data_IF_487314405044
#
_entry.id   IF_487314405044
#
_cell.length_a   1.000
_cell.length_b   1.000
_cell.length_c   1.000
_cell.angle_alpha   90.00
_cell.angle_beta   90.00
_cell.angle_gamma   90.00
#
_symmetry.space_group_name_H-M   'P 1'
#
loop_
_entity.id
_entity.type
_entity.pdbx_description
1 polymer ?
#
# COMPACT_ATOMS: atom_id res chain seq x y z
N UNK A 1 34.91 8.20 71.74
CA UNK A 1 33.99 7.32 70.32
C UNK A 1 32.52 7.03 70.26
N UNK A 2 32.27 7.84 68.82
CA UNK A 2 30.88 8.58 68.33
C UNK A 2 30.54 7.30 67.21
N UNK A 3 30.12 6.79 67.69
CA UNK A 3 29.89 5.52 66.49
C UNK A 3 28.04 6.55 65.75
N UNK A 4 28.42 6.58 64.34
CA UNK A 4 27.88 6.97 63.22
C UNK A 4 26.75 5.90 62.65
N UNK A 5 24.94 6.25 63.06
CA UNK A 5 24.18 5.07 62.57
C UNK A 5 23.71 6.01 61.41
N UNK A 6 23.99 4.74 60.36
CA UNK A 6 23.65 4.30 58.63
C UNK A 6 22.46 4.46 58.19
N UNK A 7 22.23 5.84 57.37
CA UNK A 7 21.18 5.80 56.52
C UNK A 7 20.95 4.48 55.93
N UNK A 8 19.96 3.70 55.67
CA UNK A 8 19.96 3.12 54.81
C UNK A 8 18.81 3.87 53.57
N UNK A 9 19.51 3.50 52.05
CA UNK A 9 18.14 4.81 51.33
C UNK A 9 17.51 3.67 50.85
N UNK A 10 16.15 4.88 50.73
CA UNK A 10 14.77 4.31 50.83
C UNK A 10 14.92 3.70 48.99
N UNK A 11 15.24 2.60 48.15
CA UNK A 11 15.18 2.35 46.99
C UNK A 11 13.59 3.00 45.78
N UNK A 12 13.72 3.64 44.88
CA UNK A 12 12.41 4.49 44.06
C UNK A 12 11.14 2.86 43.92
N UNK A 13 10.30 3.26 44.34
CA UNK A 13 8.83 2.75 44.05
C UNK A 13 9.05 2.17 42.17
N UNK A 14 9.56 2.87 41.75
CA UNK A 14 9.64 2.83 40.63
C UNK A 14 10.87 1.35 39.82
N UNK A 15 11.76 1.08 40.51
CA UNK A 15 12.75 0.19 40.80
C UNK A 15 12.14 -1.38 40.80
N UNK A 16 11.12 -1.11 42.09
CA UNK A 16 10.78 -2.69 42.84
C UNK A 16 9.75 -3.15 41.52
N UNK A 17 8.74 -2.22 41.54
CA UNK A 17 7.77 -1.99 40.28
C UNK A 17 8.54 -2.47 38.42
N UNK A 18 9.15 -1.82 38.21
CA UNK A 18 9.14 -1.75 36.93
C UNK A 18 8.48 -1.51 35.74
N UNK A 19 8.59 -0.44 36.66
CA UNK A 19 7.61 0.80 35.52
C UNK A 19 8.01 1.62 35.78
N UNK A 20 7.69 2.59 34.66
CA UNK A 20 7.98 3.76 34.99
C UNK A 20 6.99 4.71 35.87
N UNK A 21 7.83 6.17 36.53
CA UNK A 21 7.22 6.85 37.44
C UNK A 21 6.28 7.43 36.68
N UNK A 22 6.00 8.12 35.30
CA UNK A 22 5.03 8.75 34.22
C UNK A 22 3.41 7.51 34.61
N UNK A 23 3.97 6.55 34.61
CA UNK A 23 2.87 5.11 34.39
C UNK A 23 1.74 5.24 35.85
N UNK A 24 2.80 4.65 36.84
CA UNK A 24 2.12 5.08 38.60
C UNK A 24 1.40 6.33 38.39
N UNK A 25 1.85 7.32 38.18
CA UNK A 25 1.48 8.61 38.25
C UNK A 25 0.15 8.89 37.49
N UNK A 26 -0.13 8.00 36.34
CA UNK A 26 -1.19 7.91 35.08
C UNK A 26 -2.27 7.23 35.94
N UNK A 27 -1.90 6.21 36.15
CA UNK A 27 -2.91 5.00 37.43
C UNK A 27 -3.21 6.24 38.63
N UNK A 28 -2.85 6.82 39.21
CA UNK A 28 -3.28 7.39 40.28
C UNK A 28 -3.90 8.49 39.88
N UNK A 29 -4.12 9.21 38.61
CA UNK A 29 -4.63 10.33 38.22
C UNK A 29 -6.38 9.20 36.99
N UNK A 30 -6.28 8.46 37.49
CA UNK A 30 -7.39 7.51 36.67
C UNK A 30 -7.28 7.71 35.19
N UNK A 31 -5.96 8.25 34.63
CA UNK A 31 -5.98 8.27 33.33
C UNK A 31 -4.81 6.85 32.56
N UNK A 32 -5.27 5.88 33.23
CA UNK A 32 -4.58 4.71 32.58
C UNK A 32 -5.00 3.49 33.40
N UNK A 33 -5.37 2.97 32.97
CA UNK A 33 -6.02 1.23 33.80
C UNK A 33 -4.69 0.35 32.88
N UNK A 34 -4.25 -0.69 33.92
CA UNK A 34 -2.73 -0.82 33.56
C UNK A 34 -3.61 -2.39 32.98
N UNK A 35 -2.86 -3.19 32.21
CA UNK A 35 -3.08 -4.58 32.10
C UNK A 35 -2.90 -5.46 33.38
N UNK A 36 -3.38 -7.13 33.39
CA UNK A 36 -2.96 -7.64 34.68
C UNK A 36 -2.08 -7.43 35.43
N UNK A 37 -0.40 -7.94 34.67
CA UNK A 37 0.23 -7.92 34.94
C UNK A 37 0.91 -7.00 35.99
N UNK A 38 1.54 -5.82 35.30
CA UNK A 38 1.83 -4.61 35.99
C UNK A 38 0.96 -4.23 36.91
N UNK A 39 -0.60 -4.48 37.11
CA UNK A 39 -1.28 -4.34 38.44
C UNK A 39 -0.80 -5.53 39.32
N UNK A 40 -0.74 -6.39 39.49
CA UNK A 40 -0.03 -7.43 40.20
C UNK A 40 1.06 -6.87 40.92
N UNK A 41 1.81 -6.44 39.93
CA UNK A 41 2.69 -6.09 40.58
C UNK A 41 3.22 -4.74 41.11
N UNK A 42 2.65 -4.03 40.93
CA UNK A 42 1.84 -3.12 41.47
C UNK A 42 1.54 -2.95 43.39
N UNK A 43 0.60 -4.26 43.71
CA UNK A 43 -0.10 -4.86 44.71
C UNK A 43 0.82 -5.38 45.50
N UNK A 44 1.69 -6.52 44.88
CA UNK A 44 2.79 -7.22 45.24
C UNK A 44 3.69 -5.82 46.08
N UNK A 45 4.55 -4.82 45.53
CA UNK A 45 5.52 -4.17 46.09
C UNK A 45 4.92 -3.10 47.36
N UNK A 46 3.32 -3.03 47.00
CA UNK A 46 2.78 -2.13 48.23
C UNK A 46 2.53 -3.31 49.59
N UNK A 47 2.99 -4.45 49.56
CA UNK A 47 2.94 -5.34 50.91
C UNK A 47 1.74 -6.00 51.29
N UNK A 48 0.87 -6.47 50.16
CA UNK A 48 0.21 -7.26 50.35
C UNK A 48 -0.26 -8.69 50.54
N UNK A 49 1.36 -8.91 51.33
CA UNK A 49 1.72 -10.68 51.67
C UNK A 49 1.38 -10.99 52.70
N UNK A 50 0.51 -10.40 53.80
CA UNK A 50 -0.10 -10.37 55.56
C UNK A 50 -1.25 -11.80 55.01
N UNK A 51 -1.58 -12.59 55.87
CA UNK A 51 -2.72 -13.77 56.22
C UNK A 51 -3.90 -12.78 56.67
N UNK A 52 -3.84 -11.71 57.23
CA UNK A 52 -5.01 -10.49 57.77
C UNK A 52 -5.92 -10.32 57.30
N UNK A 53 -6.15 -10.18 55.62
CA UNK A 53 -7.21 -9.63 55.06
C UNK A 53 -7.56 -10.35 54.21
N UNK A 54 -8.33 -11.60 55.00
CA UNK A 54 -9.51 -12.24 53.06
C UNK A 54 -10.44 -11.13 53.15
N UNK A 55 -10.98 -10.52 53.63
CA UNK A 55 -11.84 -9.81 53.17
C UNK A 55 -11.52 -8.50 52.06
N UNK A 56 -10.14 -8.04 52.73
CA UNK A 56 -9.50 -7.36 51.18
C UNK A 56 -9.27 -7.92 50.19
N UNK A 57 -9.18 -8.96 50.11
CA UNK A 57 -8.89 -9.82 48.98
C UNK A 57 -10.07 -10.08 48.37
N UNK A 58 -11.66 -10.87 48.86
CA UNK A 58 -12.77 -10.64 48.35
C UNK A 58 -13.18 -9.32 48.13
N UNK A 59 -12.97 -8.17 48.21
CA UNK A 59 -13.08 -6.68 48.02
C UNK A 59 -12.42 -6.59 46.65
N UNK A 60 -11.49 -6.74 46.48
CA UNK A 60 -10.18 -6.58 45.41
C UNK A 60 -10.56 -7.46 44.06
N UNK A 61 -10.40 -8.57 44.41
CA UNK A 61 -11.34 -9.92 43.47
C UNK A 61 -12.62 -9.29 42.57
N UNK A 62 -13.75 -8.96 43.74
CA UNK A 62 -15.26 -8.24 43.45
C UNK A 62 -15.06 -7.01 42.52
N UNK A 63 -13.48 -6.31 43.20
CA UNK A 63 -13.79 -4.98 42.08
C UNK A 63 -13.09 -5.24 40.90
N UNK A 64 -12.02 -6.24 40.85
CA UNK A 64 -11.42 -6.63 39.59
C UNK A 64 -12.33 -7.33 38.41
N UNK A 65 -13.13 -8.28 39.10
CA UNK A 65 -14.34 -8.68 38.49
C UNK A 65 -15.11 -8.17 37.94
N UNK A 66 -15.59 -6.39 38.61
CA UNK A 66 -16.20 -5.57 38.26
C UNK A 66 -15.87 -5.07 36.96
N UNK A 67 -14.33 -4.74 37.47
CA UNK A 67 -14.10 -4.09 35.96
C UNK A 67 -13.70 -4.83 34.97
N UNK A 68 -13.89 -6.29 35.46
CA UNK A 68 -13.53 -7.13 34.07
C UNK A 68 -14.66 -7.27 33.22
N UNK A 69 -16.16 -6.80 33.93
CA UNK A 69 -17.45 -6.82 33.22
C UNK A 69 -17.54 -5.47 32.46
N UNK A 70 -17.18 -4.56 33.41
CA UNK A 70 -17.24 -3.37 32.95
C UNK A 70 -16.49 -3.59 31.30
N UNK A 71 -15.17 -4.10 31.43
CA UNK A 71 -14.22 -3.53 30.43
C UNK A 71 -14.92 -5.11 28.88
N UNK A 72 -15.71 -6.06 29.57
CA UNK A 72 -16.19 -6.90 28.98
C UNK A 72 -17.66 -6.28 28.16
N UNK A 73 -18.11 -4.83 28.93
CA UNK A 73 -19.06 -4.77 28.26
C UNK A 73 -18.72 -3.05 27.52
N UNK A 74 -17.36 -3.01 27.21
CA UNK A 74 -17.25 -2.04 26.54
C UNK A 74 -17.03 -2.15 25.39
N UNK A 75 -16.73 -3.40 25.12
CA UNK A 75 -16.97 -3.41 23.46
C UNK A 75 -17.90 -2.89 22.34
N UNK A 76 -17.93 -2.00 21.99
CA UNK A 76 -19.04 -1.71 20.89
C UNK A 76 -19.47 -2.44 20.06
N UNK A 77 -20.17 -2.95 19.42
CA UNK A 77 -20.43 -3.40 18.46
C UNK A 77 -19.83 -2.90 17.29
N UNK A 78 -19.07 -2.53 16.87
CA UNK A 78 -18.10 -1.53 15.82
C UNK A 78 -16.97 -2.87 16.31
N UNK A 79 -16.41 -3.28 17.37
CA UNK A 79 -15.08 -3.64 17.49
C UNK A 79 -15.30 -5.22 17.02
N UNK A 80 -16.07 -5.84 16.84
CA UNK A 80 -16.41 -7.26 16.13
C UNK A 80 -16.28 -7.06 15.10
N UNK A 81 -16.74 -6.21 14.59
CA UNK A 81 -16.48 -5.34 13.19
C UNK A 81 -15.02 -5.47 12.40
N UNK A 82 -14.44 -4.29 12.98
CA UNK A 82 -13.17 -4.25 12.89
C UNK A 82 -11.95 -5.02 13.10
N UNK A 83 -12.18 -6.40 13.72
CA UNK A 83 -11.42 -7.52 14.03
C UNK A 83 -11.62 -8.50 12.85
N UNK A 84 -12.83 -8.38 12.47
CA UNK A 84 -13.44 -8.95 11.29
C UNK A 84 -12.65 -8.51 10.22
N UNK A 85 -12.52 -7.12 9.83
CA UNK A 85 -11.93 -6.49 8.53
C UNK A 85 -10.76 -6.34 8.56
N UNK A 86 -10.00 -6.44 10.03
CA UNK A 86 -8.21 -6.95 9.79
C UNK A 86 -7.81 -8.18 9.33
N UNK A 87 -8.99 -9.06 9.53
CA UNK A 87 -9.11 -10.37 8.68
C UNK A 87 -9.31 -10.53 7.07
N UNK A 88 -9.65 -9.76 6.62
CA UNK A 88 -10.42 -9.66 5.67
C UNK A 88 -11.31 -10.24 5.02
N UNK A 89 -12.13 -10.22 6.12
CA UNK A 89 -13.40 -11.22 6.16
C UNK A 89 -14.18 -10.40 5.69
N UNK A 90 -14.48 -9.46 4.48
CA UNK A 90 -15.34 -8.79 4.27
C UNK A 90 -16.44 -8.58 4.18
N UNK A 91 -17.08 -9.93 3.22
CA UNK A 91 -18.56 -10.02 3.77
C UNK A 91 -18.80 -10.39 4.98
N UNK A 92 -18.27 -10.88 5.98
CA UNK A 92 -18.93 -11.21 7.42
C UNK A 92 -19.17 -9.50 8.33
N UNK A 93 -18.29 -8.81 7.77
CA UNK A 93 -18.56 -7.03 8.50
C UNK A 93 -19.71 -6.78 7.63
N UNK A 94 -20.10 -6.69 6.43
CA UNK A 94 -21.13 -6.54 5.70
C UNK A 94 -21.98 -7.29 6.42
N UNK A 95 -22.43 -8.61 6.39
CA UNK A 95 -23.46 -9.47 6.76
C UNK A 95 -24.25 -8.82 8.06
N UNK A 96 -22.93 -8.72 9.52
CA UNK A 96 -23.05 -8.42 10.56
C UNK A 96 -23.19 -7.08 11.22
N UNK A 97 -22.71 -6.05 10.16
CA UNK A 97 -22.68 -4.62 10.40
C UNK A 97 -24.36 -3.87 9.44
N UNK A 98 -24.66 -4.43 8.38
CA UNK A 98 -26.10 -4.72 8.39
C UNK A 98 -27.67 -4.93 9.20
N UNK A 99 -26.87 -6.00 10.05
CA UNK A 99 -27.51 -6.84 10.79
C UNK A 99 -27.83 -5.70 11.83
N UNK A 100 -26.37 -5.21 12.71
CA UNK A 100 -26.50 -4.19 13.59
C UNK A 100 -27.02 -3.01 13.00
N UNK A 101 -27.34 -2.59 12.20
CA UNK A 101 -27.60 -1.23 11.32
C UNK A 101 -29.43 -1.58 11.31
N UNK A 102 -29.77 -2.76 10.70
CA UNK A 102 -31.32 -3.10 10.86
C UNK A 102 -31.83 -3.13 12.28
N UNK A 103 -31.04 -3.35 13.46
CA UNK A 103 -31.55 -3.85 14.68
C UNK A 103 -31.73 -2.20 15.74
N UNK A 104 -31.18 -1.13 14.90
CA UNK A 104 -31.23 0.10 15.13
C UNK A 104 -29.67 0.63 16.38
N UNK A 105 -28.47 -0.44 16.10
CA UNK A 105 -27.52 -0.76 17.19
C UNK A 105 -26.45 0.01 15.45
N UNK A 106 -26.86 0.85 14.75
CA UNK A 106 -25.97 1.22 13.45
C UNK A 106 -25.59 2.67 13.69
N UNK A 107 -24.51 2.67 14.75
CA UNK A 107 -23.78 4.07 15.40
C UNK A 107 -22.80 4.21 13.57
N UNK A 108 -22.42 5.43 13.81
CA UNK A 108 -21.41 6.03 12.74
C UNK A 108 -20.43 5.15 12.62
N UNK A 109 -19.44 4.57 13.75
CA UNK A 109 -18.44 3.06 13.40
C UNK A 109 -19.13 1.81 12.84
N UNK A 110 -20.02 1.66 12.95
CA UNK A 110 -20.53 0.30 12.06
C UNK A 110 -20.81 0.64 10.66
N UNK A 111 -21.54 2.09 10.68
CA UNK A 111 -21.74 2.41 9.29
C UNK A 111 -20.16 2.37 8.58
N UNK A 112 -19.06 2.78 8.55
CA UNK A 112 -17.88 3.39 8.46
C UNK A 112 -17.11 1.75 8.38
N UNK A 113 -17.67 0.84 9.22
CA UNK A 113 -17.32 -0.61 9.16
C UNK A 113 -17.88 -0.89 7.48
N UNK A 114 -18.75 -0.99 7.83
CA UNK A 114 -19.60 -1.48 6.65
C UNK A 114 -19.48 -0.71 5.44
N UNK A 115 -18.97 0.42 5.14
CA UNK A 115 -18.85 1.26 4.32
C UNK A 115 -17.50 0.66 3.47
N UNK A 116 -16.68 0.76 4.29
CA UNK A 116 -15.52 0.42 4.21
C UNK A 116 -15.19 -1.38 3.55
N UNK A 117 -15.02 -2.05 4.07
CA UNK A 117 -15.76 -3.54 3.61
C UNK A 117 -16.17 -3.56 2.27
N UNK A 118 -17.48 -2.32 1.39
CA UNK A 118 -17.69 -2.52 1.00
C UNK A 118 -17.04 -2.15 -0.15
N UNK A 119 -16.11 -0.84 -0.21
CA UNK A 119 -15.44 -0.62 -0.71
C UNK A 119 -14.26 -1.14 -1.36
N UNK A 120 -13.59 -2.03 0.19
CA UNK A 120 -12.32 -2.36 -0.60
C UNK A 120 -12.98 -3.71 -1.21
N UNK A 121 -14.59 -4.53 -1.28
CA UNK A 121 -14.82 -5.39 -2.37
C UNK A 121 -15.17 -5.40 -3.57
N UNK A 122 -15.01 -3.85 -3.99
CA UNK A 122 -15.53 -3.26 -5.13
C UNK A 122 -17.29 -3.00 -5.42
N UNK A 123 -18.01 -2.76 -4.28
CA UNK A 123 -19.17 -2.54 -4.22
C UNK A 123 -19.27 -0.89 -3.94
N UNK A 124 -19.12 -0.29 -4.95
CA UNK A 124 -18.61 1.07 -4.45
C UNK A 124 -19.69 1.85 -4.54
N UNK A 125 -20.91 1.95 -5.16
CA UNK A 125 -22.39 2.34 -5.18
C UNK A 125 -23.47 2.41 -3.62
N UNK A 126 -23.17 0.48 -2.95
CA UNK A 126 -23.65 0.73 -2.14
C UNK A 126 -22.67 1.25 -0.82
N UNK A 127 -21.96 0.63 -1.01
CA UNK A 127 -20.41 1.70 -0.08
C UNK A 127 -21.13 2.98 0.71
N UNK A 128 -21.47 4.05 -0.58
CA UNK A 128 -21.37 5.47 -0.77
C UNK A 128 -23.07 5.41 0.74
N UNK A 129 -23.95 4.39 0.75
CA UNK A 129 -25.11 4.58 1.04
C UNK A 129 -24.52 5.13 2.77
N UNK A 130 -23.50 3.85 3.42
CA UNK A 130 -23.04 3.66 4.59
C UNK A 130 -22.10 4.50 4.98
N UNK A 131 -21.05 5.05 3.95
CA UNK A 131 -20.29 6.08 3.95
C UNK A 131 -21.02 7.24 4.17
N UNK A 132 -21.74 7.72 3.30
CA UNK A 132 -22.86 9.16 3.58
C UNK A 132 -23.35 9.08 5.12
N UNK A 133 -24.05 7.43 5.79
CA UNK A 133 -24.49 7.65 6.84
C UNK A 133 -23.58 7.56 8.19
N UNK A 134 -22.01 7.08 7.80
CA UNK A 134 -21.16 7.19 8.79
C UNK A 134 -21.13 8.82 9.24
N UNK A 135 -20.42 9.37 8.21
CA UNK A 135 -19.99 10.81 8.13
C UNK A 135 -21.81 11.71 8.40
N UNK A 136 -22.58 11.54 8.18
CA UNK A 136 -23.67 12.35 8.76
C UNK A 136 -24.47 12.08 10.64
N UNK A 137 -23.82 10.44 10.64
CA UNK A 137 -24.17 9.98 12.47
C UNK A 137 -22.58 10.57 13.01
N UNK A 138 -21.42 10.75 12.77
CA UNK A 138 -20.16 11.42 13.56
C UNK A 138 -20.35 13.34 13.32
N UNK A 139 -21.32 13.89 13.80
CA UNK A 139 -21.47 15.41 14.08
C UNK A 139 -20.44 15.63 14.70
N UNK A 140 -19.56 15.32 15.36
CA UNK A 140 -18.31 16.29 16.19
C UNK A 140 -17.20 15.97 15.09
N UNK A 141 -17.32 15.28 13.92
CA UNK A 141 -16.37 15.60 12.83
C UNK A 141 -15.33 14.40 13.40
N UNK A 142 -15.05 13.58 14.24
CA UNK A 142 -14.05 12.93 14.67
C UNK A 142 -13.40 11.71 13.41
N UNK A 143 -12.47 11.11 13.88
CA UNK A 143 -11.65 9.62 12.91
C UNK A 143 -13.21 9.35 12.21
N UNK A 144 -14.14 9.18 12.46
CA UNK A 144 -14.99 8.86 11.92
C UNK A 144 -15.58 8.99 10.51
N UNK A 145 -16.17 10.56 10.48
CA UNK A 145 -15.93 11.19 9.51
C UNK A 145 -14.95 11.48 8.70
N UNK A 146 -13.64 11.33 8.87
CA UNK A 146 -12.48 12.03 7.99
C UNK A 146 -12.52 10.46 7.45
N UNK A 147 -12.77 9.21 7.62
CA UNK A 147 -11.99 8.27 7.33
C UNK A 147 -13.43 8.04 6.25
N UNK A 148 -14.73 8.29 6.87
CA UNK A 148 -16.08 8.01 5.67
C UNK A 148 -15.93 9.36 4.56
N UNK A 149 -15.03 10.22 4.59
CA UNK A 149 -14.93 11.15 3.80
C UNK A 149 -13.72 10.69 2.63
N UNK A 150 -12.78 9.78 3.33
CA UNK A 150 -11.63 9.19 2.49
C UNK A 150 -11.98 7.99 1.58
N UNK A 151 -12.76 7.10 2.27
CA UNK A 151 -13.53 6.33 1.43
C UNK A 151 -14.89 6.74 0.14
N UNK A 152 -14.96 7.90 0.49
CA UNK A 152 -16.82 8.57 -0.27
C UNK A 152 -15.76 8.51 -1.53
N UNK A 153 -14.31 9.93 -1.30
CA UNK A 153 -14.09 9.79 -2.47
C UNK A 153 -13.15 8.84 -3.17
N UNK A 154 -13.18 7.96 -3.02
CA UNK A 154 -12.28 6.57 -3.19
C UNK A 154 -13.32 5.96 -3.99
N UNK A 155 -14.67 5.58 -3.58
CA UNK A 155 -15.77 5.36 -4.33
C UNK A 155 -16.20 6.46 -5.52
N UNK A 156 -16.45 7.40 -5.49
CA UNK A 156 -16.62 9.05 -6.47
C UNK A 156 -15.54 8.40 -7.53
N UNK A 157 -14.76 8.42 -7.06
CA UNK A 157 -13.15 7.95 -8.00
C UNK A 157 -13.39 7.09 -9.17
N UNK A 158 -14.06 5.85 -8.43
CA UNK A 158 -13.92 4.82 -9.02
C UNK A 158 -15.40 4.49 -9.69
N UNK A 159 -16.31 5.11 -9.64
CA UNK A 159 -17.54 5.56 -10.21
C UNK A 159 -17.36 6.61 -11.15
N UNK A 160 -16.22 7.49 -11.57
CA UNK A 160 -15.67 8.02 -12.59
C UNK A 160 -16.20 9.85 -12.13
N UNK A 161 -16.75 9.86 -10.83
CA UNK A 161 -17.52 11.26 -10.16
C UNK A 161 -16.50 12.09 -10.04
N UNK A 162 -14.95 12.43 -10.62
CA UNK A 162 -14.13 12.83 -10.03
C UNK A 162 -14.26 14.06 -9.52
N UNK A 163 -15.47 15.20 -9.62
CA UNK A 163 -15.59 16.29 -8.57
C UNK A 163 -16.28 15.78 -7.49
N UNK A 164 -17.36 14.97 -7.36
CA UNK A 164 -17.27 14.09 -5.70
C UNK A 164 -16.31 13.77 -5.06
N UNK A 165 -15.23 13.17 -6.10
CA UNK A 165 -14.00 12.40 -4.94
C UNK A 165 -13.11 13.48 -4.60
N UNK A 166 -12.94 14.47 -5.49
CA UNK A 166 -12.21 15.71 -4.92
C UNK A 166 -12.47 16.44 -4.07
N UNK A 167 -13.65 16.67 -3.85
CA UNK A 167 -14.51 17.48 -2.63
C UNK A 167 -14.46 16.44 -1.40
N UNK A 168 -14.88 15.85 -1.54
CA UNK A 168 -14.84 14.66 -0.26
C UNK A 168 -12.99 14.50 0.32
N UNK A 169 -11.99 14.44 -0.32
CA UNK A 169 -10.46 14.34 -0.07
C UNK A 169 -10.70 15.56 0.47
N UNK A 170 -10.57 16.96 0.21
CA UNK A 170 -10.66 17.91 0.29
C UNK A 170 -11.31 17.94 2.02
N UNK A 171 -12.35 17.45 1.59
CA UNK A 171 -12.93 17.33 3.28
C UNK A 171 -12.17 16.85 4.23
N UNK A 172 -11.89 15.82 3.82
CA UNK A 172 -10.76 14.98 4.72
C UNK A 172 -9.49 15.71 5.23
N UNK A 173 -9.12 15.95 4.22
CA UNK A 173 -7.44 16.30 4.16
C UNK A 173 -7.87 17.89 5.57
N UNK A 174 -8.67 19.20 5.80
CA UNK A 174 -9.27 19.99 5.86
C UNK A 174 -9.88 20.04 7.28
N UNK A 175 -10.96 18.73 7.46
CA UNK A 175 -10.97 18.36 8.63
C UNK A 175 -9.83 17.72 9.67
N UNK A 176 -8.76 17.37 9.34
CA UNK A 176 -7.84 17.30 10.14
C UNK A 176 -8.03 16.26 11.29
N UNK A 177 -8.47 15.51 11.55
CA UNK A 177 -9.40 14.46 12.41
C UNK A 177 -8.06 13.93 12.84
N UNK A 178 -7.51 13.12 11.71
CA UNK A 178 -6.43 12.07 12.37
C UNK A 178 -5.16 12.68 11.02
N UNK A 179 -4.09 12.31 11.41
CA UNK A 179 -2.78 12.34 10.74
C UNK A 179 -2.81 11.09 9.38
N UNK A 180 -3.38 10.49 9.61
CA UNK A 180 -3.49 9.22 8.48
C UNK A 180 -4.36 9.17 7.75
N UNK A 181 -6.02 9.73 8.18
CA UNK A 181 -6.61 9.98 7.12
C UNK A 181 -6.50 11.28 6.18
N UNK A 182 -5.72 12.14 6.87
CA UNK A 182 -5.19 13.61 5.91
C UNK A 182 -4.25 13.19 4.97
N UNK A 183 -3.16 12.48 5.35
CA UNK A 183 -2.10 11.90 4.31
C UNK A 183 -2.93 11.13 3.25
N UNK A 184 -3.84 10.41 4.20
CA UNK A 184 -4.72 9.44 2.68
C UNK A 184 -5.28 10.11 1.69
N UNK A 185 -5.71 11.03 2.00
CA UNK A 185 -6.44 12.04 1.14
C UNK A 185 -5.79 13.16 0.26
N UNK A 186 -5.29 13.32 1.09
CA UNK A 186 -3.74 14.30 0.38
C UNK A 186 -2.96 13.79 -0.77
N UNK A 187 -2.38 12.40 -0.55
CA UNK A 187 -1.99 11.15 -1.17
C UNK A 187 -3.38 11.12 -2.30
N UNK A 188 -4.08 10.92 -2.12
CA UNK A 188 -5.27 10.34 -3.31
C UNK A 188 -5.76 11.64 -4.32
N UNK A 189 -5.53 13.12 -3.83
CA UNK A 189 -5.27 14.29 -4.45
C UNK A 189 -4.44 14.33 -4.92
N UNK A 190 -3.44 14.07 -4.70
CA UNK A 190 -1.92 14.20 -5.70
C UNK A 190 -1.99 13.28 -6.75
N UNK A 191 -2.16 11.56 -6.17
CA UNK A 191 -2.20 11.04 -7.21
C UNK A 191 -2.86 11.10 -8.40
N UNK A 192 -4.58 11.23 -8.24
CA UNK A 192 -5.49 11.63 -9.49
C UNK A 192 -5.69 13.04 -10.18
N UNK A 193 -4.17 13.85 -9.73
CA UNK A 193 -4.36 14.69 -10.12
C UNK A 193 -5.43 15.79 -10.16
N UNK A 194 -6.39 15.29 -8.77
CA UNK A 194 -7.29 16.48 -8.16
C UNK A 194 -6.85 17.67 -6.91
N UNK A 195 -6.06 17.74 -6.97
CA UNK A 195 -5.86 18.76 -5.44
C UNK A 195 -5.55 19.99 -6.25
N UNK A 196 -5.92 21.09 -5.47
CA UNK A 196 -5.60 22.61 -5.97
C UNK A 196 -4.53 23.12 -7.14
N UNK A 197 -3.27 22.43 -6.87
CA UNK A 197 -2.20 22.77 -7.89
C UNK A 197 -2.19 22.46 -9.31
N UNK A 198 -2.89 21.28 -9.30
CA UNK A 198 -3.64 20.95 -10.72
C UNK A 198 -4.56 21.43 -11.32
N UNK A 199 -5.18 22.47 -11.40
CA UNK A 199 -5.94 23.28 -11.67
C UNK A 199 -5.45 24.38 -12.66
N UNK A 200 -4.85 24.52 -12.75
CA UNK A 200 -4.01 25.11 -14.16
C UNK A 200 -3.50 24.20 -15.32
N UNK A 201 -3.46 22.69 -14.67
CA UNK A 201 -2.76 21.58 -15.48
C UNK A 201 -3.85 21.32 -16.81
N UNK A 202 -3.55 20.75 -17.88
CA UNK A 202 -3.73 20.59 -19.29
C UNK A 202 -4.61 19.55 -19.53
N UNK A 203 -5.67 18.73 -19.13
CA UNK A 203 -6.25 17.94 -19.78
C UNK A 203 -6.46 17.37 -21.21
N UNK A 204 -5.96 16.15 -21.78
CA UNK A 204 -6.11 15.88 -22.81
C UNK A 204 -6.96 14.36 -22.65
N UNK A 205 -7.03 14.28 -23.81
CA UNK A 205 -7.72 12.35 -23.91
C UNK A 205 -7.89 11.99 -25.35
N UNK A 206 -7.20 10.55 -25.28
CA UNK A 206 -7.72 9.73 -26.17
C UNK A 206 -8.31 8.37 -26.41
N UNK A 207 -8.07 7.46 -27.00
CA UNK A 207 -9.32 6.33 -27.01
C UNK A 207 -8.40 5.68 -25.45
N UNK A 208 -7.45 4.99 -25.21
CA UNK A 208 -6.96 4.66 -24.50
C UNK A 208 -6.11 5.08 -23.18
N UNK A 209 -5.71 6.56 -23.10
CA UNK A 209 -5.29 7.38 -22.12
C UNK A 209 -6.35 8.74 -21.82
N UNK A 210 -6.26 8.89 -20.75
CA UNK A 210 -6.61 10.07 -20.19
C UNK A 210 -5.10 10.87 -19.80
N UNK A 211 -4.73 11.92 -20.09
CA UNK A 211 -3.64 12.71 -19.91
C UNK A 211 -3.75 13.90 -19.05
N UNK A 212 -2.68 14.33 -17.93
CA UNK A 212 -2.80 15.57 -17.00
C UNK A 212 -1.55 15.72 -17.11
N UNK A 213 -1.39 16.90 -18.28
CA UNK A 213 0.16 17.75 -18.36
C UNK A 213 0.40 18.42 -17.29
N UNK A 214 1.37 18.97 -16.65
CA UNK A 214 2.28 20.04 -15.81
C UNK A 214 1.55 21.05 -16.96
N UNK A 215 1.50 22.45 -16.41
CA UNK A 215 1.50 24.25 -17.01
C UNK A 215 2.61 24.28 -17.52
N UNK A 216 3.99 23.65 -16.61
CA UNK A 216 5.67 23.96 -16.79
C UNK A 216 5.84 23.22 -18.30
N UNK A 217 5.40 22.27 -18.37
CA UNK A 217 5.32 21.84 -19.79
C UNK A 217 4.82 22.68 -20.96
N UNK A 218 5.68 23.85 -21.45
CA UNK A 218 4.98 24.95 -22.31
C UNK A 218 5.69 24.68 -23.75
N UNK A 219 6.53 23.91 -24.02
CA UNK A 219 7.19 23.46 -25.38
C UNK A 219 6.70 22.07 -26.05
N UNK A 220 5.82 21.29 -24.79
CA UNK A 220 5.52 20.10 -25.34
C UNK A 220 4.33 19.86 -26.69
N UNK A 221 4.90 18.69 -27.52
CA UNK A 221 3.52 18.78 -28.50
C UNK A 221 3.08 17.48 -27.88
N UNK A 222 2.17 17.87 -27.16
CA UNK A 222 1.05 17.26 -26.39
C UNK A 222 0.06 16.24 -27.44
N UNK A 223 -0.46 16.52 -28.41
CA UNK A 223 -0.55 15.68 -29.47
C UNK A 223 0.55 14.39 -30.35
N UNK A 224 1.86 14.95 -30.27
CA UNK A 224 2.82 13.73 -30.85
C UNK A 224 2.92 13.03 -29.51
N UNK A 225 2.95 13.55 -28.33
CA UNK A 225 3.43 12.37 -26.86
C UNK A 225 1.91 11.40 -27.14
N UNK A 226 0.93 12.26 -26.85
CA UNK A 226 -0.35 11.20 -26.90
C UNK A 226 -0.20 9.82 -27.80
N UNK A 227 -0.21 10.57 -29.40
CA UNK A 227 -0.46 9.79 -30.41
C UNK A 227 1.05 8.49 -29.94
N UNK A 228 1.85 8.84 -29.97
CA UNK A 228 3.08 7.80 -29.66
C UNK A 228 3.05 6.55 -28.53
N UNK A 229 2.13 7.48 -27.26
CA UNK A 229 1.38 5.71 -26.73
C UNK A 229 0.72 5.57 -27.12
N UNK A 230 -0.40 6.19 -27.56
CA UNK A 230 -1.40 5.12 -28.56
C UNK A 230 -0.42 3.61 -29.36
N UNK A 231 0.20 4.47 -29.98
CA UNK A 231 0.97 3.32 -30.91
C UNK A 231 1.49 1.77 -30.32
N UNK A 232 2.18 2.71 -28.86
CA UNK A 232 2.72 1.88 -27.75
C UNK A 232 1.88 0.57 -27.49
N UNK A 233 0.56 1.61 -27.02
CA UNK A 233 -0.68 0.60 -26.72
C UNK A 233 -0.92 -0.65 -27.29
N UNK A 234 -1.23 -0.12 -28.24
CA UNK A 234 -1.62 -1.12 -29.60
C UNK A 234 -0.80 -2.39 -29.86
N UNK A 235 0.29 -2.20 -29.98
CA UNK A 235 1.79 -2.93 -29.94
C UNK A 235 1.38 -3.77 -28.77
N UNK A 236 1.23 -3.27 -27.55
CA UNK A 236 1.69 -4.04 -26.27
C UNK A 236 0.08 -4.82 -25.78
N UNK A 237 -0.89 -3.69 -25.92
CA UNK A 237 -2.19 -4.40 -25.39
C UNK A 237 -2.47 -6.22 -26.69
N UNK A 238 -2.19 -5.55 -27.96
CA UNK A 238 -2.10 -6.93 -28.82
C UNK A 238 -1.07 -8.48 -28.07
N UNK A 239 -0.19 -7.69 -28.10
CA UNK A 239 0.94 -8.88 -27.68
C UNK A 239 0.38 -9.78 -26.42
N UNK A 240 -0.02 -9.14 -25.33
CA UNK A 240 -0.50 -9.89 -24.55
C UNK A 240 -1.75 -10.11 -24.41
N UNK A 241 -2.69 -9.78 -25.43
CA UNK A 241 -3.84 -10.18 -25.88
C UNK A 241 -5.44 -9.65 -25.05
N UNK A 242 -4.51 -8.05 -24.54
CA UNK A 242 -5.93 -7.75 -23.87
C UNK A 242 -5.11 -6.22 -22.99
N UNK A 243 -5.91 -4.95 -22.16
CA UNK A 243 -5.65 -3.99 -22.29
C UNK A 243 -6.68 -3.71 -20.98
N UNK A 244 -6.96 -2.62 -20.08
CA UNK A 244 -7.62 -2.09 -19.36
C UNK A 244 -9.27 -1.21 -20.34
N UNK A 245 -10.27 -2.12 -20.36
CA UNK A 245 -11.71 -1.52 -20.37
C UNK A 245 -11.29 0.45 -20.24
N UNK A 246 -10.77 0.41 -19.02
CA UNK A 246 -11.03 1.80 -18.78
C UNK A 246 -9.78 2.91 -19.25
N UNK A 247 -9.84 4.01 -19.60
CA UNK A 247 -8.15 4.83 -20.27
C UNK A 247 -7.32 4.63 -18.87
N UNK A 248 -5.97 4.54 -19.10
CA UNK A 248 -4.76 5.20 -18.31
C UNK A 248 -4.82 6.28 -18.20
N UNK A 249 -4.97 6.77 -16.89
CA UNK A 249 -4.20 8.15 -16.31
C UNK A 249 -2.98 8.30 -16.18
N UNK A 250 -2.52 9.37 -17.17
CA UNK A 250 -1.24 10.05 -17.19
C UNK A 250 -1.11 10.92 -16.51
N UNK A 251 -0.50 11.33 -15.83
CA UNK A 251 0.14 12.25 -14.89
C UNK A 251 1.61 12.76 -15.35
N UNK A 252 1.34 14.12 -16.09
CA UNK A 252 2.95 14.10 -16.45
C UNK A 252 3.47 15.27 -16.44
N UNK A 253 4.29 15.25 -15.56
CA UNK A 253 5.37 15.98 -14.88
C UNK A 253 6.36 16.45 -15.52
N UNK A 254 6.37 17.83 -15.51
CA UNK A 254 7.85 18.79 -15.88
C UNK A 254 8.95 17.86 -15.67
N UNK A 255 9.13 17.78 -14.62
CA UNK A 255 10.38 17.08 -13.78
C UNK A 255 9.95 16.53 -12.41
N UNK A 256 11.19 16.00 -11.70
CA UNK A 256 11.59 15.35 -10.55
C UNK A 256 11.04 16.35 -9.38
N UNK A 257 11.52 17.68 -9.89
CA UNK A 257 11.46 19.03 -8.31
C UNK A 257 10.14 19.14 -8.22
N UNK A 258 9.36 18.94 -9.62
CA UNK A 258 7.92 19.22 -9.69
C UNK A 258 6.81 18.53 -8.40
N UNK A 259 7.23 17.32 -9.03
CA UNK A 259 6.41 16.64 -7.93
C UNK A 259 6.97 15.80 -6.43
N UNK A 260 8.39 16.64 -6.47
CA UNK A 260 8.68 16.64 -4.75
C UNK A 260 8.02 17.79 -4.53
N UNK A 261 7.64 18.62 -4.26
CA UNK A 261 7.12 19.77 -4.19
C UNK A 261 5.55 19.14 -3.81
N UNK A 262 5.06 18.84 -4.86
CA UNK A 262 3.92 17.77 -4.51
C UNK A 262 3.71 16.82 -3.39
N UNK A 263 5.03 16.35 -2.97
CA UNK A 263 5.48 15.10 -1.95
C UNK A 263 4.83 13.91 -2.47
N UNK A 264 5.15 13.22 -3.80
CA UNK A 264 4.94 12.33 -4.90
C UNK A 264 6.75 12.02 -4.59
N UNK A 265 6.73 10.39 -4.59
CA UNK A 265 7.99 9.58 -4.48
C UNK A 265 8.52 9.76 -6.13
N UNK A 266 9.90 9.21 -6.37
CA UNK A 266 10.25 8.88 -7.53
C UNK A 266 9.37 8.91 -8.93
N UNK A 267 9.09 9.97 -9.89
CA UNK A 267 8.28 9.60 -11.07
C UNK A 267 9.32 8.42 -11.73
N UNK A 268 8.16 8.18 -12.55
CA UNK A 268 7.99 6.76 -13.08
C UNK A 268 7.53 5.52 -12.59
N UNK A 269 6.35 5.38 -12.26
CA UNK A 269 5.60 4.52 -11.58
C UNK A 269 4.39 4.13 -12.24
N UNK A 270 3.70 2.72 -12.38
CA UNK A 270 2.52 2.78 -12.37
C UNK A 270 1.80 2.16 -10.82
N UNK A 271 0.62 1.96 -11.18
CA UNK A 271 -0.14 1.47 -10.29
C UNK A 271 -1.40 0.80 -11.11
N UNK A 272 -1.52 -0.44 -11.09
CA UNK A 272 -2.14 -1.08 -12.52
C UNK A 272 -3.76 -1.06 -11.76
N UNK A 273 -3.60 -1.12 -10.52
CA UNK A 273 -5.10 -1.51 -10.24
C UNK A 273 -6.14 0.19 -9.91
N UNK A 274 -5.21 1.16 -10.41
CA UNK A 274 -5.44 2.31 -10.07
C UNK A 274 -5.92 2.94 -12.25
N UNK A 275 -5.40 1.84 -12.75
CA UNK A 275 -4.83 2.82 -14.36
C UNK A 275 -4.08 3.91 -14.26
N UNK A 276 -3.45 4.01 -13.78
CA UNK A 276 -2.46 5.30 -13.13
C UNK A 276 -1.20 5.22 -13.25
N UNK A 277 -0.28 6.29 -14.08
CA UNK A 277 1.07 6.27 -14.53
C UNK A 277 1.34 7.58 -13.65
N UNK A 278 2.69 7.88 -13.05
CA UNK A 278 2.92 9.56 -12.80
C UNK A 278 4.50 9.19 -13.73
N UNK A 279 4.72 9.67 -14.64
CA UNK A 279 6.14 9.90 -15.84
C UNK A 279 6.36 11.46 -15.53
N UNK A 280 7.65 11.50 -16.39
CA UNK A 280 8.36 12.56 -16.80
C UNK A 280 8.55 12.51 -18.56
N UNK A 281 8.27 13.77 -19.13
CA UNK A 281 8.93 13.45 -20.75
C UNK A 281 9.36 12.44 -21.36
N UNK A 282 10.46 12.56 -20.77
CA UNK A 282 11.67 11.90 -21.17
C UNK A 282 11.91 10.39 -20.87
N UNK A 283 10.51 9.55 -20.07
CA UNK A 283 10.65 8.09 -19.57
C UNK A 283 10.43 7.71 -21.42
N UNK A 284 10.72 6.26 -21.19
CA UNK A 284 10.59 4.99 -22.16
C UNK A 284 9.20 5.07 -22.34
N UNK A 285 8.50 5.19 -23.61
CA UNK A 285 7.11 5.61 -23.69
C UNK A 285 6.20 4.14 -23.79
N UNK A 286 6.93 3.16 -23.22
CA UNK A 286 6.42 1.43 -23.23
C UNK A 286 6.29 0.74 -21.66
N UNK A 287 7.62 1.43 -20.82
CA UNK A 287 7.69 0.49 -19.79
C UNK A 287 6.07 0.65 -18.56
N UNK A 288 6.36 2.06 -18.01
CA UNK A 288 5.09 2.27 -16.80
C UNK A 288 3.78 1.49 -17.87
N UNK A 289 3.17 1.62 -18.90
CA UNK A 289 2.24 1.03 -19.00
C UNK A 289 1.91 -0.67 -19.22
N UNK A 290 3.06 -0.95 -19.98
CA UNK A 290 3.35 -2.25 -20.06
C UNK A 290 2.88 -3.04 -18.47
N UNK A 291 3.17 -2.56 -17.32
CA UNK A 291 2.56 -3.19 -15.84
C UNK A 291 1.27 -2.84 -16.03
N UNK A 292 0.27 -1.82 -16.51
CA UNK A 292 -0.87 -1.80 -16.35
C UNK A 292 -1.34 -2.81 -17.54
N UNK A 293 -1.02 -3.10 -19.22
CA UNK A 293 -1.57 -3.85 -19.82
C UNK A 293 -1.30 -4.99 -19.58
N UNK A 294 -0.22 -5.58 -19.08
CA UNK A 294 0.05 -7.20 -18.74
C UNK A 294 -0.22 -7.53 -17.07
N UNK A 295 -0.88 -6.55 -16.54
CA UNK A 295 -1.46 -6.75 -15.57
C UNK A 295 -3.05 -7.08 -15.37
N UNK A 296 -4.05 -6.34 -16.53
CA UNK A 296 -5.02 -6.15 -16.49
C UNK A 296 -5.45 -7.19 -17.84
N UNK A 297 -4.59 -7.68 -18.62
CA UNK A 297 -4.65 -9.30 -19.32
C UNK A 297 -4.54 -10.63 -18.63
N UNK A 298 -3.47 -10.32 -17.84
CA UNK A 298 -3.22 -11.53 -17.41
C UNK A 298 -3.18 -11.62 -15.43
N UNK A 299 -3.51 -10.49 -14.66
CA UNK A 299 -3.68 -10.65 -13.98
C UNK A 299 -2.78 -11.58 -12.77
N UNK A 300 -1.69 -11.29 -12.91
CA UNK A 300 -0.71 -12.04 -12.38
C UNK A 300 -0.95 -12.48 -10.48
N UNK A 301 -1.34 -13.77 -10.44
CA UNK A 301 -1.62 -14.39 -8.81
C UNK A 301 0.20 -14.13 -8.08
N UNK A 302 1.82 -14.41 -8.59
CA UNK A 302 2.31 -14.23 -8.25
C UNK A 302 3.36 -13.06 -8.95
N UNK A 303 3.76 -12.13 -8.59
CA UNK A 303 5.14 -11.26 -8.98
C UNK A 303 6.29 -11.28 -8.46
N UNK A 304 7.27 -11.57 -9.32
CA UNK A 304 8.48 -11.21 -9.11
C UNK A 304 9.51 -10.22 -9.86
N UNK A 305 10.03 -9.50 -9.16
CA UNK A 305 11.34 -7.87 -9.81
C UNK A 305 11.69 -8.45 -11.29
N UNK A 306 12.21 -9.54 -11.51
CA UNK A 306 13.10 -9.63 -11.99
C UNK A 306 12.47 -9.98 -13.57
N UNK A 307 11.28 -10.69 -13.39
CA UNK A 307 10.02 -10.71 -14.51
C UNK A 307 9.39 -9.31 -14.73
N UNK A 308 8.33 -9.02 -13.93
CA UNK A 308 8.13 -7.87 -13.70
C UNK A 308 8.29 -6.89 -14.36
N UNK A 309 9.46 -6.52 -13.95
CA UNK A 309 10.65 -5.22 -14.47
C UNK A 309 10.90 -5.73 -15.92
N UNK A 310 11.52 -6.72 -15.82
CA UNK A 310 12.47 -7.39 -17.68
C UNK A 310 11.36 -7.25 -18.10
N UNK A 311 9.86 -7.65 -17.65
CA UNK A 311 8.92 -7.49 -19.29
C UNK A 311 8.29 -6.01 -19.22
N UNK A 312 8.70 -4.69 -18.45
CA UNK A 312 8.37 -3.70 -19.01
C UNK A 312 9.44 -2.66 -19.34
N UNK A 313 10.62 -3.73 -19.62
CA UNK A 313 11.93 -3.16 -20.07
C UNK A 313 11.94 -3.81 -21.34
N UNK A 314 11.44 -5.01 -21.74
CA UNK A 314 11.52 -5.74 -22.70
C UNK A 314 10.43 -4.90 -23.57
N UNK A 315 9.22 -4.44 -22.92
CA UNK A 315 8.28 -3.85 -23.69
C UNK A 315 8.18 -2.16 -23.97
N UNK A 316 9.16 -2.01 -23.57
CA UNK A 316 9.50 -0.16 -23.14
C UNK A 316 9.69 0.92 -24.64
N UNK A 317 9.40 -0.11 -25.77
CA UNK A 317 9.41 0.61 -27.01
C UNK A 317 10.43 1.16 -27.65
N UNK A 318 11.88 0.61 -27.11
CA UNK A 318 13.29 1.16 -27.64
C UNK A 318 13.86 0.48 -28.02
N UNK A 319 14.35 0.37 -29.11
CA UNK A 319 15.07 0.23 -30.52
C UNK A 319 16.52 -0.37 -29.87
N UNK A 320 16.92 -1.02 -28.27
CA UNK A 320 18.14 -1.14 -28.01
C UNK A 320 17.59 -2.46 -27.91
N UNK A 321 19.45 -3.31 -28.50
CA UNK A 321 19.72 -3.97 -27.76
C UNK A 321 19.71 -4.77 -26.70
N UNK A 322 18.73 -5.35 -26.08
CA UNK A 322 18.95 -5.51 -24.52
C UNK A 322 20.28 -6.45 -24.03
N UNK A 323 20.95 -7.40 -24.80
CA UNK A 323 21.89 -8.19 -24.04
C UNK A 323 22.70 -7.12 -24.04
N UNK A 324 23.27 -6.27 -25.06
CA UNK A 324 24.23 -5.27 -24.73
C UNK A 324 24.04 -4.45 -23.98
N UNK A 325 22.49 -3.95 -24.07
CA UNK A 325 22.62 -2.76 -22.63
C UNK A 325 22.81 -3.78 -21.05
N UNK A 326 22.42 -4.94 -21.36
CA UNK A 326 22.87 -5.42 -19.96
C UNK A 326 24.30 -5.94 -19.43
N UNK A 327 25.18 -6.26 -20.74
CA UNK A 327 26.30 -6.09 -20.85
C UNK A 327 26.85 -5.11 -20.37
N UNK A 328 26.82 -3.48 -20.88
CA UNK A 328 27.42 -2.50 -20.66
C UNK A 328 27.40 -2.26 -19.20
N UNK A 329 25.55 -2.83 -18.85
CA UNK A 329 25.29 -2.00 -17.18
C UNK A 329 26.13 -2.90 -16.40
N UNK A 330 26.19 -3.64 -16.48
CA UNK A 330 27.17 -5.00 -15.72
C UNK A 330 29.01 -4.10 -15.44
N UNK A 331 29.44 -4.17 -16.86
CA UNK A 331 30.58 -3.46 -17.13
C UNK A 331 30.87 -2.02 -16.38
N UNK A 332 29.74 -1.11 -16.46
CA UNK A 332 29.92 0.06 -15.43
C UNK A 332 30.05 0.09 -14.31
N UNK A 333 29.28 -1.14 -13.70
CA UNK A 333 29.40 -1.54 -12.59
C UNK A 333 30.49 -2.15 -11.73
N UNK A 334 31.32 -1.31 -11.17
CA UNK A 334 32.51 -1.50 -10.52
C UNK A 334 32.11 -1.76 -9.40
N UNK A 335 32.45 -3.08 -8.82
CA UNK A 335 32.92 -4.18 -7.37
C UNK A 335 31.42 -4.38 -6.73
N UNK A 336 30.75 -4.59 -8.11
CA UNK A 336 29.20 -5.65 -7.78
C UNK A 336 29.49 -6.94 -7.90
N UNK A 337 29.08 -8.15 -6.79
CA UNK A 337 29.32 -9.12 -6.52
C UNK A 337 28.69 -9.85 -7.68
N UNK A 338 29.41 -10.96 -8.58
CA UNK A 338 28.50 -12.18 -9.42
C UNK A 338 27.55 -13.11 -8.72
N UNK A 339 26.08 -12.49 -9.32
CA UNK A 339 24.76 -12.74 -8.90
C UNK A 339 24.15 -13.83 -10.15
N UNK A 340 23.90 -14.68 -9.43
CA UNK A 340 23.50 -16.19 -10.32
C UNK A 340 22.27 -15.45 -11.03
N UNK A 341 21.36 -16.08 -11.87
CA UNK A 341 20.11 -15.43 -12.44
C UNK A 341 18.78 -15.78 -11.23
N UNK A 342 18.91 -17.08 -10.95
CA UNK A 342 18.32 -17.87 -9.98
C UNK A 342 18.02 -17.11 -8.57
N UNK A 343 19.65 -16.60 -8.31
CA UNK A 343 19.95 -15.62 -7.14
C UNK A 343 18.82 -14.22 -7.43
N UNK A 344 19.33 -13.96 -8.27
CA UNK A 344 18.55 -12.51 -8.84
C UNK A 344 16.76 -12.96 -8.87
N UNK A 345 16.52 -13.74 -9.05
CA UNK A 345 15.32 -14.08 -9.38
C UNK A 345 14.34 -14.68 -8.06
N UNK A 346 15.52 -15.25 -6.57
CA UNK A 346 14.68 -14.93 -5.29
C UNK A 346 14.57 -13.82 -4.84
N UNK A 347 15.82 -13.16 -4.87
CA UNK A 347 16.16 -11.77 -4.47
C UNK A 347 16.54 -10.96 -5.06
N UNK A 348 15.28 -9.59 -6.03
CA UNK A 348 15.83 -9.01 -6.82
C UNK A 348 16.60 -8.00 -6.61
N UNK A 349 16.99 -7.47 -5.01
CA UNK A 349 17.75 -6.80 -4.25
C UNK A 349 19.47 -6.78 -4.65
N UNK A 350 19.75 -8.21 -5.03
CA UNK A 350 20.99 -8.55 -5.19
C UNK A 350 21.87 -7.77 -6.26
N UNK A 351 20.91 -6.84 -7.10
CA UNK A 351 21.57 -5.88 -8.05
C UNK A 351 21.00 -4.57 -7.66
N UNK A 352 21.97 -3.79 -7.35
CA UNK A 352 21.54 -2.51 -8.31
C UNK A 352 20.48 -2.03 -9.05
N UNK A 353 19.12 -1.56 -9.22
CA UNK A 353 18.15 -1.29 -10.05
C UNK A 353 18.82 -0.80 -11.69
N UNK A 354 19.92 0.50 -11.90
CA UNK A 354 20.74 0.27 -12.67
C UNK A 354 21.16 -0.95 -13.59
N UNK A 355 21.66 -1.61 -13.08
CA UNK A 355 22.13 -2.79 -13.55
C UNK A 355 20.93 -4.03 -13.42
N UNK A 356 19.91 -4.60 -12.57
CA UNK A 356 19.06 -5.73 -12.59
C UNK A 356 18.02 -4.83 -13.83
N UNK A 357 17.99 -4.10 -14.02
CA UNK A 357 16.83 -3.82 -15.07
C UNK A 357 17.11 -4.02 -16.17
N UNK A 358 18.05 -3.55 -17.03
CA UNK A 358 18.84 -4.30 -17.82
C UNK A 358 19.12 -5.78 -18.21
N UNK A 359 19.63 -6.39 -17.68
CA UNK A 359 20.00 -7.79 -17.18
C UNK A 359 18.53 -8.52 -17.28
N UNK A 360 17.36 -7.89 -16.44
CA UNK A 360 16.10 -8.37 -16.60
C UNK A 360 15.15 -8.50 -17.93
N UNK A 361 15.60 -7.24 -19.03
CA UNK A 361 15.09 -7.37 -20.37
C UNK A 361 15.76 -7.98 -20.58
N UNK A 362 16.86 -8.14 -20.89
CA UNK A 362 17.83 -9.43 -21.56
C UNK A 362 17.52 -10.47 -21.86
N UNK A 363 17.19 -10.94 -20.31
CA UNK A 363 16.59 -12.17 -19.73
C UNK A 363 15.29 -12.44 -20.63
N UNK A 364 14.51 -11.53 -20.43
CA UNK A 364 12.67 -11.70 -20.68
C UNK A 364 12.67 -11.78 -22.10
N UNK A 365 13.99 -11.39 -23.08
CA UNK A 365 14.11 -11.44 -24.18
C UNK A 365 14.42 -12.55 -25.03
N UNK A 366 14.93 -13.58 -24.36
CA UNK A 366 15.89 -14.41 -24.22
C UNK A 366 14.39 -15.73 -24.25
N UNK A 367 13.88 -15.50 -23.05
CA UNK A 367 12.95 -16.22 -22.76
C UNK A 367 11.74 -16.26 -23.59
N UNK A 368 11.13 -15.08 -24.40
CA UNK A 368 10.21 -14.98 -24.94
C UNK A 368 10.70 -15.64 -26.63
N UNK A 369 12.33 -15.62 -26.94
CA UNK A 369 12.80 -16.11 -27.79
C UNK A 369 12.90 -17.90 -28.17
N UNK A 370 13.42 -18.34 -26.71
CA UNK A 370 13.30 -19.40 -26.75
C UNK A 370 11.94 -20.68 -26.70
N UNK A 371 11.18 -19.69 -25.56
CA UNK A 371 9.93 -20.46 -25.19
C UNK A 371 8.60 -19.75 -26.54
N UNK A 372 9.02 -18.63 -27.00
CA UNK A 372 7.86 -18.11 -27.79
C UNK A 372 6.60 -17.08 -26.84
N UNK A 373 5.58 -17.18 -27.29
CA UNK A 373 4.79 -15.96 -26.55
C UNK A 373 3.86 -16.59 -25.97
N UNK A 374 3.01 -17.52 -26.40
CA UNK A 374 2.20 -18.42 -25.57
C UNK A 374 2.74 -18.99 -24.14
N UNK A 375 3.83 -20.05 -24.21
CA UNK A 375 4.33 -20.26 -22.80
C UNK A 375 4.86 -19.15 -21.92
N UNK A 376 5.22 -17.84 -22.81
CA UNK A 376 5.46 -16.55 -21.64
C UNK A 376 4.30 -16.20 -20.96
N UNK A 377 3.16 -16.29 -21.89
CA UNK A 377 1.92 -15.33 -21.36
C UNK A 377 1.41 -16.39 -20.26
N UNK A 378 1.49 -18.02 -20.13
CA UNK A 378 0.87 -19.06 -19.48
C UNK A 378 1.98 -18.90 -17.85
N UNK A 379 3.41 -18.95 -18.31
CA UNK A 379 4.24 -18.09 -17.08
C UNK A 379 4.24 -17.08 -16.66
N UNK A 380 3.98 -15.78 -17.11
CA UNK A 380 3.60 -14.71 -16.32
C UNK A 380 2.34 -14.51 -15.29
N UNK A 381 1.33 -15.58 -15.04
CA UNK A 381 0.42 -15.47 -14.60
C UNK A 381 1.05 -15.84 -13.17
N UNK A 382 2.43 -16.98 -12.82
CA UNK A 382 3.00 -17.12 -11.43
C UNK A 382 4.57 -17.34 -12.00
N UNK A 383 4.89 -16.16 -11.30
CA UNK A 383 6.25 -15.31 -11.63
C UNK A 383 7.24 -16.03 -11.32
N UNK A 384 7.02 -16.87 -10.58
CA UNK A 384 8.11 -17.93 -9.76
C UNK A 384 8.96 -18.84 -10.17
N UNK A 385 10.25 -19.14 -10.10
CA UNK A 385 11.32 -19.84 -10.54
C UNK A 385 10.56 -21.52 -10.67
N UNK A 386 9.88 -21.46 -9.35
CA UNK A 386 8.85 -22.87 -9.74
C UNK A 386 8.24 -23.00 -10.73
N UNK A 387 7.54 -22.19 -10.97
CA UNK A 387 6.37 -22.00 -11.98
C UNK A 387 6.76 -21.92 -13.33
N UNK A 388 8.08 -21.43 -13.64
CA UNK A 388 8.83 -21.12 -14.89
C UNK A 388 9.32 -22.37 -15.56
N UNK A 389 9.86 -23.46 -14.20
CA UNK A 389 10.22 -24.97 -14.55
C UNK A 389 9.42 -25.89 -15.20
N UNK A 390 8.10 -25.38 -14.62
CA UNK A 390 7.03 -26.44 -15.01
C UNK A 390 6.61 -26.05 -16.33
N UNK A 391 6.62 -25.08 -16.67
CA UNK A 391 5.94 -24.16 -18.39
C UNK A 391 7.07 -24.78 -19.48
N UNK A 392 8.30 -24.48 -18.58
CA UNK A 392 9.44 -24.01 -20.12
C UNK A 392 10.56 -25.55 -19.81
N UNK A 393 10.01 -26.59 -18.46
CA UNK A 393 10.94 -28.34 -18.85
C UNK A 393 12.31 -27.63 -18.57
N UNK A 394 12.72 -29.04 -18.65
CA UNK A 394 14.30 -29.27 -18.81
C UNK A 394 15.09 -27.93 -19.33
N UNK A 395 14.38 -27.68 -20.21
CA UNK A 395 15.48 -26.74 -21.39
C UNK A 395 15.73 -25.66 -20.51
N UNK A 396 15.31 -25.33 -19.16
CA UNK A 396 15.20 -23.76 -18.47
C UNK A 396 16.72 -23.39 -17.96
N UNK A 397 16.51 -24.67 -17.40
CA UNK A 397 18.50 -24.25 -16.58
C UNK A 397 20.01 -24.39 -17.65
N UNK A 398 19.31 -25.25 -18.94
CA UNK A 398 20.65 -24.83 -19.83
C UNK A 398 20.82 -23.34 -20.40
N UNK A 399 19.50 -22.75 -20.38
CA UNK A 399 19.23 -21.58 -21.41
C UNK A 399 19.45 -20.16 -20.03
N UNK A 400 19.76 -20.41 -19.06
CA UNK A 400 20.08 -19.75 -17.82
C UNK A 400 21.62 -19.73 -17.68
N UNK A 401 22.07 -20.96 -18.30
CA UNK A 401 23.31 -21.35 -17.57
C UNK A 401 23.89 -19.92 -19.40
N UNK A 402 23.17 -20.40 -20.25
CA UNK A 402 24.00 -19.74 -21.72
C UNK A 402 24.07 -18.07 -21.28
N UNK A 403 22.61 -17.63 -20.65
CA UNK A 403 22.45 -16.20 -20.77
C UNK A 403 23.37 -15.73 -19.50
N UNK A 404 24.07 -16.68 -18.62
CA UNK A 404 25.30 -16.04 -17.88
C UNK A 404 26.70 -16.17 -18.45
N UNK A 405 26.69 -16.92 -19.06
CA UNK A 405 28.11 -17.32 -20.16
C UNK A 405 27.76 -15.97 -21.21
N UNK A 406 26.87 -15.89 -21.37
CA UNK A 406 26.88 -14.69 -23.21
C UNK A 406 26.86 -13.05 -22.33
N UNK A 407 26.46 -12.94 -21.07
CA UNK A 407 26.36 -11.85 -20.31
C UNK A 407 27.88 -11.46 -20.04
N UNK A 408 29.46 -12.39 -19.82
CA UNK A 408 30.59 -12.64 -19.56
C UNK A 408 31.45 -12.83 -20.31
N UNK A 409 30.81 -12.72 -21.20
CA UNK A 409 31.23 -12.86 -22.77
C UNK A 409 32.03 -11.64 -24.32
N UNK A 410 30.89 -10.47 -23.71
CA UNK A 410 31.29 -9.28 -23.80
C UNK A 410 32.01 -8.11 -23.07
#
# INVERSE_FOLDING_TARGET
MSTSISTVPRLNLTDRVGVRRRTILAVEKGKYVPSAFPAFRIAAALGMGSRRNSMVRILIAGLILALATIAVAQQGPADSLWNLYKQGRFDEVVTQGKALINTGQGSAQVQLAVGRALTDSGHYAEAIIFLEGAASGDRDHTWVYAWAQVYLGSCHWQLGDNQRARRAWIIARDVAATRNATRSAVGNLNAFGLAERFDSWQRFRTEHFSFLFSDRLTNLDRPDFARRREEAYDIISTWFGGGPDEPILFVVWADQTEADEAGMPTLGFARPELNLVHCRVQQTVGHEMTHIISNHALNPAVRNGLVNEGTAVRFDQTDRDRMETARKALAEAAGIPAVSLAALWEDWSLLPTDVSYPVAGAWIARLIAKGGRELFLEFFTDQSLAHAREVYGEDLAGWMRDFEADLRSG
#
